data_IF_365081079198
#
_entry.id   IF_365081079198
#
_cell.length_a   1.000
_cell.length_b   1.000
_cell.length_c   1.000
_cell.angle_alpha   90.00
_cell.angle_beta   90.00
_cell.angle_gamma   90.00
#
_symmetry.space_group_name_H-M   'P 1'
#
loop_
_entity.id
_entity.type
_entity.pdbx_description
1 polymer ?
#
# COMPACT_ATOMS: atom_id res chain seq x y z
N UNK A 1 -39.53 14.14 -38.09
CA UNK A 1 -40.73 15.21 -37.91
C UNK A 1 -39.80 15.50 -36.03
N UNK A 2 -38.95 16.88 -35.84
CA UNK A 2 -39.48 17.52 -34.66
C UNK A 2 -40.37 18.68 -34.98
N UNK A 3 -40.96 19.49 -34.27
CA UNK A 3 -40.29 20.07 -33.37
C UNK A 3 -41.49 20.20 -31.71
N UNK A 4 -40.97 20.73 -30.46
CA UNK A 4 -40.97 22.59 -30.67
C UNK A 4 -40.76 22.93 -29.06
N UNK A 5 -39.69 23.49 -28.99
CA UNK A 5 -39.22 23.88 -27.94
C UNK A 5 -40.26 25.24 -26.98
N UNK A 6 -40.17 26.19 -26.08
CA UNK A 6 -41.00 26.69 -25.61
C UNK A 6 -40.16 27.63 -24.27
N UNK A 7 -39.16 28.53 -24.54
CA UNK A 7 -38.98 29.41 -23.85
C UNK A 7 -39.61 30.72 -23.31
N UNK A 8 -39.02 31.54 -22.42
CA UNK A 8 -39.11 32.90 -22.08
C UNK A 8 -39.27 32.65 -20.09
N UNK A 9 -38.54 33.77 -19.67
CA UNK A 9 -38.03 35.00 -19.96
C UNK A 9 -37.58 35.32 -18.34
N UNK A 10 -36.05 36.32 -18.29
CA UNK A 10 -35.78 37.34 -18.13
C UNK A 10 -36.64 37.87 -16.62
N UNK A 11 -35.39 38.33 -15.69
CA UNK A 11 -35.36 39.70 -15.68
C UNK A 11 -33.94 40.06 -14.75
N UNK A 12 -34.02 41.74 -15.66
CA UNK A 12 -32.64 42.16 -15.48
C UNK A 12 -32.41 42.85 -13.98
N UNK A 13 -31.00 42.90 -13.03
CA UNK A 13 -30.24 44.27 -13.75
C UNK A 13 -29.50 45.13 -12.91
N UNK A 14 -28.76 46.06 -12.48
CA UNK A 14 -27.66 46.55 -13.65
C UNK A 14 -26.34 46.45 -12.33
N UNK A 15 -25.27 46.52 -13.50
CA UNK A 15 -24.32 47.21 -14.36
C UNK A 15 -23.81 48.30 -13.57
N UNK A 16 -21.83 48.09 -13.57
CA UNK A 16 -20.93 49.34 -13.91
C UNK A 16 -19.20 48.09 -13.59
N UNK A 17 -19.06 48.35 -14.12
CA UNK A 17 -17.89 49.50 -15.62
C UNK A 17 -16.29 49.08 -14.64
N UNK A 18 -15.46 49.56 -15.43
CA UNK A 18 -14.72 49.45 -16.92
C UNK A 18 -13.18 49.50 -16.43
N UNK A 19 -12.55 49.18 -17.59
CA UNK A 19 -11.27 49.47 -18.35
C UNK A 19 -9.63 48.85 -17.46
N UNK A 20 -9.27 49.12 -18.66
CA UNK A 20 -7.58 48.49 -18.68
C UNK A 20 -6.56 49.42 -18.79
N UNK A 21 -4.96 49.79 -18.37
CA UNK A 21 -4.28 48.36 -18.77
C UNK A 21 -2.71 48.16 -18.03
N UNK A 22 -2.19 47.63 -19.04
CA UNK A 22 -0.35 47.12 -18.42
C UNK A 22 0.75 48.07 -18.34
N UNK A 23 1.52 48.08 -17.18
CA UNK A 23 2.82 48.39 -18.17
C UNK A 23 4.09 46.95 -17.77
N UNK A 24 5.04 47.37 -19.12
CA UNK A 24 6.40 46.88 -19.00
C UNK A 24 7.45 47.16 -18.38
N UNK A 25 8.45 46.62 -18.17
CA UNK A 25 9.85 46.87 -18.29
C UNK A 25 10.83 45.70 -18.26
N UNK A 26 11.85 45.96 -18.90
CA UNK A 26 13.09 45.24 -19.25
C UNK A 26 14.21 45.37 -18.34
N UNK A 27 15.09 44.52 -18.20
CA UNK A 27 16.55 44.64 -18.41
C UNK A 27 17.49 43.53 -18.06
N UNK A 28 18.23 43.65 -18.71
CA UNK A 28 19.27 42.25 -19.50
C UNK A 28 20.88 42.33 -18.24
N UNK A 29 21.44 41.32 -19.01
CA UNK A 29 22.67 41.36 -18.96
C UNK A 29 23.60 39.81 -18.73
N UNK A 30 23.71 38.97 -19.57
CA UNK A 30 25.13 39.19 -20.39
C UNK A 30 26.45 38.93 -20.26
N UNK A 31 27.78 37.95 -20.80
CA UNK A 31 28.69 37.76 -19.76
C UNK A 31 29.12 36.70 -19.60
N UNK A 32 29.81 35.93 -19.50
CA UNK A 32 31.11 35.57 -21.17
C UNK A 32 32.38 35.14 -20.52
N UNK A 33 32.26 33.57 -20.48
CA UNK A 33 33.74 33.48 -21.20
C UNK A 33 35.03 33.56 -21.27
N UNK A 34 35.96 32.12 -20.52
CA UNK A 34 37.53 32.02 -20.87
C UNK A 34 38.11 31.53 -20.51
N UNK A 35 38.34 29.97 -20.32
CA UNK A 35 39.50 29.51 -20.87
C UNK A 35 41.22 29.80 -20.20
N UNK A 36 41.68 29.18 -19.93
CA UNK A 36 42.76 28.26 -20.33
C UNK A 36 43.51 27.88 -19.52
N UNK A 37 44.21 26.24 -19.61
CA UNK A 37 45.56 25.67 -19.19
C UNK A 37 46.64 25.81 -19.23
N UNK A 38 47.47 25.45 -18.23
CA UNK A 38 48.91 24.99 -18.74
C UNK A 38 49.26 23.95 -17.89
N UNK A 39 50.63 23.31 -18.13
CA UNK A 39 51.40 22.01 -17.93
C UNK A 39 52.44 21.83 -17.03
N UNK A 40 52.66 21.34 -16.08
CA UNK A 40 54.30 20.64 -15.29
C UNK A 40 54.33 20.14 -14.57
N UNK A 41 55.69 19.31 -15.02
CA UNK A 41 55.87 17.92 -14.90
C UNK A 41 56.60 17.18 -13.42
N UNK A 42 56.27 16.23 -13.56
CA UNK A 42 57.67 15.14 -13.14
C UNK A 42 57.88 15.44 -11.08
N UNK A 43 57.65 13.75 -10.32
CA UNK A 43 58.36 12.85 -10.00
C UNK A 43 57.48 11.81 -8.68
N UNK A 44 57.95 10.92 -9.32
CA UNK A 44 57.97 9.66 -8.08
C UNK A 44 58.73 9.58 -6.79
N UNK A 45 57.64 9.31 -5.45
CA UNK A 45 58.08 7.99 -4.98
C UNK A 45 57.20 8.14 -3.98
N UNK A 46 56.97 6.44 -4.12
CA UNK A 46 56.32 5.51 -3.37
C UNK A 46 56.97 5.14 -1.86
N UNK A 47 56.93 4.44 -0.38
CA UNK A 47 55.80 3.81 -0.65
C UNK A 47 54.88 3.94 1.28
N UNK A 48 53.23 3.63 1.19
CA UNK A 48 52.83 3.76 2.30
C UNK A 48 52.04 4.51 3.03
N UNK A 49 50.47 4.11 3.19
CA UNK A 49 49.80 4.67 4.24
C UNK A 49 49.06 5.45 3.70
N UNK A 50 47.50 5.01 3.96
CA UNK A 50 46.19 5.54 4.08
C UNK A 50 45.69 6.65 3.43
N UNK A 51 43.89 6.61 3.42
CA UNK A 51 43.06 7.13 2.45
C UNK A 51 42.78 6.58 0.66
N UNK A 52 41.83 6.04 0.34
CA UNK A 52 41.24 6.28 -0.60
C UNK A 52 39.62 5.49 -0.67
N UNK A 53 39.13 6.41 -0.13
CA UNK A 53 37.81 6.50 -1.01
C UNK A 53 37.79 7.66 -1.89
N UNK A 54 37.08 7.77 -3.09
CA UNK A 54 35.90 7.79 -3.18
C UNK A 54 35.26 6.83 -4.14
N UNK A 55 33.77 6.47 -3.72
CA UNK A 55 32.58 6.01 -5.04
C UNK A 55 31.42 6.13 -4.15
N UNK A 56 30.95 7.53 -3.66
CA UNK A 56 29.52 7.56 -2.94
C UNK A 56 28.79 7.10 -4.11
N UNK A 57 28.79 5.62 -4.11
CA UNK A 57 27.00 5.27 -5.00
C UNK A 57 26.03 5.76 -4.04
N UNK A 58 25.50 6.83 -4.15
CA UNK A 58 23.72 7.23 -3.79
C UNK A 58 23.21 6.52 -4.66
N UNK A 59 22.60 5.13 -3.52
CA UNK A 59 21.87 4.55 -3.16
C UNK A 59 20.72 5.08 -3.15
N UNK A 60 19.80 5.65 -4.50
CA UNK A 60 18.61 6.40 -3.93
C UNK A 60 17.79 5.15 -3.22
N UNK A 61 17.38 5.73 -1.93
CA UNK A 61 16.56 4.59 -0.82
C UNK A 61 15.49 4.07 -1.57
N UNK A 62 14.78 3.05 -1.72
CA UNK A 62 13.23 2.65 -2.23
C UNK A 62 12.17 3.97 -1.97
N UNK A 63 12.40 4.58 -1.02
CA UNK A 63 11.65 5.37 -0.14
C UNK A 63 11.83 6.93 -1.38
N UNK A 64 13.12 7.05 -1.38
CA UNK A 64 13.37 8.15 -2.63
C UNK A 64 12.77 8.03 -4.38
N UNK A 65 12.82 7.43 -4.78
CA UNK A 65 12.35 6.85 -5.88
C UNK A 65 10.87 6.73 -5.58
N UNK A 66 10.19 6.48 -5.06
CA UNK A 66 9.09 6.34 -4.22
C UNK A 66 8.68 8.47 -4.14
N UNK A 67 8.75 8.89 -3.64
CA UNK A 67 9.12 10.24 -3.21
C UNK A 67 8.77 11.13 -4.66
N UNK A 68 9.65 11.01 -5.60
CA UNK A 68 9.76 11.45 -7.24
C UNK A 68 8.86 11.49 -7.62
N UNK A 69 8.28 9.84 -7.49
CA UNK A 69 6.56 9.49 -8.24
C UNK A 69 5.88 10.33 -7.96
N UNK A 70 5.32 10.64 -6.74
CA UNK A 70 4.26 11.23 -6.38
C UNK A 70 4.41 12.98 -6.73
N UNK A 71 5.66 13.40 -6.32
CA UNK A 71 5.72 14.78 -6.91
C UNK A 71 5.65 14.34 -8.29
N UNK A 72 6.27 14.09 -9.41
CA UNK A 72 6.30 14.02 -10.50
C UNK A 72 4.92 14.22 -11.32
N UNK A 73 3.93 13.07 -10.28
CA UNK A 73 2.44 13.20 -10.76
C UNK A 73 1.63 14.34 -10.06
N UNK A 74 1.94 14.63 -9.27
CA UNK A 74 1.42 15.85 -8.80
C UNK A 74 1.35 16.97 -9.60
N UNK A 75 2.85 17.47 -10.17
CA UNK A 75 3.22 18.58 -10.88
C UNK A 75 2.27 18.17 -12.34
N UNK A 76 2.17 16.82 -12.98
CA UNK A 76 1.04 16.90 -13.96
C UNK A 76 -0.08 17.20 -13.92
N UNK A 77 -0.79 17.15 -12.66
CA UNK A 77 -2.42 17.61 -12.36
C UNK A 77 -2.43 19.53 -13.30
N UNK A 78 -3.72 18.89 -13.24
CA UNK A 78 -4.37 20.40 -13.74
C UNK A 78 -4.75 21.43 -12.53
N UNK A 79 -4.33 22.59 -12.89
CA UNK A 79 -4.76 23.37 -11.22
C UNK A 79 -6.21 23.06 -10.74
N UNK A 80 -5.81 22.82 -9.79
CA UNK A 80 -7.37 22.48 -8.83
C UNK A 80 -8.28 23.49 -9.15
N UNK A 81 -9.56 23.10 -8.68
CA UNK A 81 -10.82 24.17 -8.32
C UNK A 81 -11.41 24.41 -6.96
N UNK A 82 -11.23 23.89 -5.99
CA UNK A 82 -11.63 23.85 -4.78
C UNK A 82 -10.51 24.09 -3.63
N UNK A 83 -11.06 24.73 -2.62
CA UNK A 83 -9.83 24.71 -1.64
C UNK A 83 -9.12 23.40 -1.65
N UNK A 84 -7.58 23.44 -0.97
CA UNK A 84 -7.15 22.31 -0.21
C UNK A 84 -6.92 21.63 -1.90
N UNK A 85 -7.04 21.60 -2.78
CA UNK A 85 -7.53 20.82 -3.45
C UNK A 85 -5.73 20.67 -4.19
N UNK A 86 -5.05 19.87 -4.25
CA UNK A 86 -3.77 19.31 -4.94
C UNK A 86 -3.44 19.34 -6.69
N UNK A 87 -4.74 19.84 -7.29
CA UNK A 87 -5.05 19.46 -8.52
C UNK A 87 -5.68 18.91 -9.10
N UNK A 88 -5.93 18.81 -10.86
CA UNK A 88 -7.20 17.80 -11.01
C UNK A 88 -6.89 17.31 -12.38
N UNK A 89 -7.41 15.82 -11.78
CA UNK A 89 -7.57 14.89 -13.04
C UNK A 89 -8.57 14.45 -13.77
N UNK A 90 -9.09 14.85 -14.72
CA UNK A 90 -10.48 15.12 -15.92
C UNK A 90 -11.32 15.61 -14.42
N UNK A 91 -12.03 15.27 -14.30
CA UNK A 91 -13.37 15.81 -13.00
C UNK A 91 -13.14 15.86 -11.93
N UNK A 92 -11.87 14.92 -11.43
CA UNK A 92 -11.62 14.73 -10.34
C UNK A 92 -11.11 15.65 -9.59
N UNK A 93 -11.22 16.31 -8.88
CA UNK A 93 -10.52 17.02 -7.78
C UNK A 93 -10.07 16.35 -6.63
N UNK A 94 -8.32 16.54 -6.66
CA UNK A 94 -7.67 15.43 -5.70
C UNK A 94 -7.14 16.39 -4.46
N UNK A 95 -7.98 15.48 -3.19
CA UNK A 95 -7.40 16.31 -1.94
C UNK A 95 -6.72 15.65 -0.94
N UNK A 96 -5.72 14.02 -1.90
CA UNK A 96 -4.67 13.96 -1.23
C UNK A 96 -4.32 12.46 -1.82
N UNK A 97 -3.25 12.21 -1.31
CA UNK A 97 -2.57 11.27 -1.52
C UNK A 97 -2.70 10.05 -0.53
N UNK A 98 -3.16 8.69 -0.62
CA UNK A 98 -3.13 7.51 0.20
C UNK A 98 -2.56 6.89 0.50
N UNK A 99 -1.99 6.35 -0.79
CA UNK A 99 -0.54 5.80 -0.41
C UNK A 99 -0.02 5.58 -1.97
N UNK A 100 0.93 4.87 -1.57
CA UNK A 100 2.19 4.53 -2.94
C UNK A 100 2.25 3.17 -3.12
N UNK A 101 2.81 2.47 -4.40
CA UNK A 101 3.12 1.55 -4.51
C UNK A 101 3.92 1.40 -5.73
N UNK A 102 4.40 -0.04 -6.07
CA UNK A 102 5.43 0.00 -6.92
C UNK A 102 4.79 0.24 -8.14
N UNK A 103 3.47 -0.29 -8.15
CA UNK A 103 2.75 0.08 -9.69
C UNK A 103 2.12 1.59 -10.04
N UNK A 104 1.95 1.94 -8.62
CA UNK A 104 1.59 3.84 -8.64
C UNK A 104 1.37 4.31 -7.54
N UNK A 105 0.49 5.38 -8.28
CA UNK A 105 -0.02 6.63 -6.95
C UNK A 105 -1.41 6.23 -6.56
N UNK A 106 -1.88 6.38 -5.33
CA UNK A 106 -3.35 6.49 -4.92
C UNK A 106 -3.73 7.43 -4.36
N UNK A 107 -4.42 7.81 -5.46
CA UNK A 107 -5.03 9.26 -4.86
C UNK A 107 -6.24 8.98 -4.05
N UNK A 108 -6.92 9.80 -2.90
CA UNK A 108 -8.21 10.64 -2.91
C UNK A 108 -8.86 12.16 -4.06
N UNK A 109 -9.67 11.45 -4.06
CA UNK A 109 -10.31 12.81 -5.21
C UNK A 109 -11.50 12.54 -4.87
N UNK A 110 -12.34 14.25 -5.30
CA UNK A 110 -13.54 14.47 -4.79
C UNK A 110 -14.02 14.25 -6.75
N UNK A 111 -15.37 13.54 -6.47
CA UNK A 111 -15.94 13.33 -7.62
C UNK A 111 -16.98 14.17 -7.85
N UNK A 112 -16.43 15.39 -8.75
CA UNK A 112 -17.37 17.02 -9.15
C UNK A 112 -18.75 16.47 -9.83
N UNK A 113 -18.82 15.84 -10.78
CA UNK A 113 -20.26 15.91 -11.22
C UNK A 113 -21.53 14.58 -10.05
N UNK A 114 -20.57 13.88 -9.57
CA UNK A 114 -21.12 12.79 -8.61
C UNK A 114 -21.11 13.49 -6.74
N UNK A 115 -20.44 13.95 -6.76
CA UNK A 115 -20.09 14.83 -5.19
C UNK A 115 -19.98 13.57 -4.54
N UNK A 116 -19.26 13.29 -4.50
CA UNK A 116 -18.81 12.11 -3.70
C UNK A 116 -17.28 11.72 -3.78
N UNK A 117 -16.60 10.81 -2.80
CA UNK A 117 -15.40 10.54 -2.22
C UNK A 117 -15.13 9.54 -2.89
N UNK A 118 -14.24 10.01 -4.07
CA UNK A 118 -12.91 8.58 -4.54
C UNK A 118 -11.93 8.24 -4.40
N UNK A 119 -11.12 6.80 -4.29
CA UNK A 119 -9.88 6.77 -4.85
C UNK A 119 -9.60 6.23 -6.00
N UNK A 120 -9.17 7.17 -6.40
CA UNK A 120 -8.07 6.70 -7.78
C UNK A 120 -6.73 6.00 -7.90
N UNK A 121 -6.54 4.71 -8.09
CA UNK A 121 -5.26 4.38 -8.66
C UNK A 121 -4.67 5.10 -10.11
N UNK A 122 -3.99 5.83 -10.12
CA UNK A 122 -2.64 6.18 -11.16
C UNK A 122 -1.74 5.40 -11.17
N UNK A 123 -2.07 4.30 -12.67
CA UNK A 123 -0.50 3.94 -13.32
C UNK A 123 0.71 4.40 -13.16
N UNK A 124 1.47 4.65 -13.06
CA UNK A 124 2.90 5.27 -13.55
C UNK A 124 3.22 5.86 -14.55
N UNK A 125 3.07 6.89 -14.14
CA UNK A 125 3.36 7.90 -15.51
C UNK A 125 4.51 8.28 -16.24
N UNK A 126 5.25 7.58 -15.79
CA UNK A 126 6.41 7.40 -16.55
C UNK A 126 6.75 6.20 -17.28
N UNK A 127 5.47 5.39 -17.46
CA UNK A 127 5.43 4.23 -18.18
C UNK A 127 5.19 5.24 -19.87
N UNK A 128 5.65 4.20 -20.95
CA UNK A 128 5.65 4.69 -22.47
C UNK A 128 4.19 4.30 -22.45
N UNK A 129 3.27 5.28 -23.84
CA UNK A 129 2.17 5.40 -23.94
C UNK A 129 1.70 4.02 -24.59
N UNK A 130 2.70 3.05 -25.28
CA UNK A 130 2.88 1.68 -25.99
C UNK A 130 3.25 0.50 -25.05
N UNK A 131 3.17 0.76 -23.56
CA UNK A 131 3.63 0.15 -22.86
C UNK A 131 2.05 -1.11 -22.62
N UNK A 132 2.39 -2.27 -23.18
CA UNK A 132 1.36 -3.87 -22.87
C UNK A 132 1.16 -3.54 -21.67
N UNK A 133 1.41 -3.41 -20.36
CA UNK A 133 1.26 -3.33 -19.05
C UNK A 133 0.03 -1.99 -19.00
N UNK A 134 -0.29 -0.62 -19.58
CA UNK A 134 -1.54 -0.17 -19.96
C UNK A 134 -2.26 -0.79 -20.31
N UNK A 135 -2.70 -1.61 -21.23
CA UNK A 135 -3.12 -2.35 -21.76
C UNK A 135 -3.65 -3.30 -20.95
N UNK A 136 -2.99 -4.20 -20.45
CA UNK A 136 -3.26 -4.96 -19.24
C UNK A 136 -3.75 -4.50 -18.18
N UNK A 137 -3.69 -3.43 -17.83
CA UNK A 137 -4.15 -2.61 -16.25
C UNK A 137 -5.50 -2.30 -16.86
N UNK A 138 -5.91 -1.38 -17.93
CA UNK A 138 -7.31 -1.11 -18.47
C UNK A 138 -8.04 -2.72 -18.49
N UNK A 139 -7.65 -3.78 -19.23
CA UNK A 139 -8.32 -4.90 -19.24
C UNK A 139 -8.58 -5.38 -18.08
N UNK A 140 -7.61 -5.71 -17.09
CA UNK A 140 -7.76 -6.34 -15.73
C UNK A 140 -8.48 -5.62 -14.94
N UNK A 141 -8.81 -4.94 -14.86
CA UNK A 141 -9.67 -3.40 -14.32
C UNK A 141 -10.85 -3.74 -14.31
N UNK A 142 -10.94 -3.80 -15.97
CA UNK A 142 -12.35 -3.96 -16.39
C UNK A 142 -13.06 -5.68 -15.99
N UNK A 143 -12.21 -6.35 -16.04
CA UNK A 143 -12.38 -7.55 -15.43
C UNK A 143 -12.63 -7.60 -13.68
N UNK A 144 -12.06 -6.77 -13.21
CA UNK A 144 -12.37 -6.73 -11.92
C UNK A 144 -13.92 -6.34 -11.63
N UNK A 145 -14.12 -4.83 -11.96
CA UNK A 145 -15.09 -4.49 -12.51
C UNK A 145 -16.79 -4.88 -12.27
N UNK A 146 -16.66 -6.20 -12.71
CA UNK A 146 -18.06 -6.67 -12.75
C UNK A 146 -18.35 -7.75 -11.15
N UNK A 147 -16.97 -7.11 -10.47
CA UNK A 147 -17.16 -8.12 -9.14
C UNK A 147 -18.12 -7.14 -8.66
N UNK A 148 -19.02 -7.61 -7.76
CA UNK A 148 -19.83 -6.38 -6.95
C UNK A 148 -20.14 -7.67 -5.78
N UNK A 149 -19.82 -7.19 -4.10
CA UNK A 149 -19.45 -7.80 -3.07
C UNK A 149 -19.08 -6.94 -2.09
N UNK A 150 -20.01 -6.99 -1.07
CA UNK A 150 -19.77 -6.39 0.30
C UNK A 150 -18.46 -6.15 0.44
N UNK A 151 -17.62 -7.04 0.29
CA UNK A 151 -16.39 -7.63 1.03
C UNK A 151 -15.09 -7.41 -0.18
N UNK A 152 -15.40 -6.50 -1.15
CA UNK A 152 -14.63 -6.19 -2.22
C UNK A 152 -15.06 -4.81 -2.56
N UNK A 153 -14.00 -3.52 -2.79
CA UNK A 153 -13.87 -2.13 -3.25
C UNK A 153 -14.69 -2.36 -4.35
N UNK A 154 -15.18 -1.69 -4.73
CA UNK A 154 -16.23 -1.48 -5.93
C UNK A 154 -15.55 -0.24 -6.96
N UNK A 155 -15.28 -0.82 -7.94
CA UNK A 155 -14.53 -0.11 -8.92
C UNK A 155 -16.21 0.63 -10.02
N UNK A 156 -15.89 2.02 -9.81
CA UNK A 156 -16.32 3.22 -10.44
C UNK A 156 -15.97 3.13 -11.91
N UNK A 157 -15.05 3.15 -12.24
CA UNK A 157 -14.67 3.56 -13.57
C UNK A 157 -13.25 3.29 -14.21
N UNK A 158 -12.60 3.88 -15.56
CA UNK A 158 -11.66 3.55 -15.71
C UNK A 158 -11.37 4.17 -16.20
N UNK A 159 -10.48 5.32 -16.59
CA UNK A 159 -9.27 6.26 -17.32
C UNK A 159 -8.19 6.43 -18.22
N UNK A 160 -8.08 6.67 -19.33
CA UNK A 160 -6.67 6.57 -20.04
C UNK A 160 -6.03 7.85 -20.06
N UNK A 161 -6.51 8.77 -19.75
CA UNK A 161 -6.00 9.77 -20.16
C UNK A 161 -5.90 10.98 -19.04
N UNK A 162 -4.55 12.11 -18.76
CA UNK A 162 -3.20 11.83 -19.84
C UNK A 162 -1.95 10.17 -19.35
N UNK A 163 -2.93 9.76 -18.53
CA UNK A 163 -2.25 8.13 -17.96
C UNK A 163 -3.54 7.22 -17.56
N UNK A 164 -3.46 5.70 -17.57
CA UNK A 164 -4.04 4.92 -17.48
C UNK A 164 -4.11 5.18 -15.74
N UNK A 165 -6.18 5.61 -15.34
CA UNK A 165 -6.44 5.22 -14.10
C UNK A 165 -7.44 4.46 -13.64
N UNK A 166 -7.65 4.09 -12.12
CA UNK A 166 -8.60 3.32 -12.10
C UNK A 166 -9.62 4.10 -10.92
N UNK A 167 -10.70 4.13 -10.86
CA UNK A 167 -11.19 4.92 -10.14
C UNK A 167 -12.18 3.91 -9.44
N UNK A 168 -12.36 3.73 -7.60
CA UNK A 168 -12.75 3.18 -6.87
C UNK A 168 -13.59 3.47 -6.12
N UNK A 169 -14.08 2.85 -5.06
CA UNK A 169 -15.03 3.41 -4.07
C UNK A 169 -14.20 4.20 -2.92
N UNK A 170 -14.16 5.16 -2.73
CA UNK A 170 -13.62 5.46 -1.23
C UNK A 170 -13.80 4.72 -0.08
N UNK A 171 -12.92 3.95 0.95
CA UNK A 171 -13.85 3.17 1.99
C UNK A 171 -12.36 3.92 2.77
N UNK A 172 -13.60 4.77 3.95
CA UNK A 172 -12.79 5.50 4.56
C UNK A 172 -12.76 4.30 6.23
N UNK A 173 -11.57 4.32 6.63
CA UNK A 173 -10.86 3.18 7.06
C UNK A 173 -9.33 3.06 7.60
N UNK A 174 -8.98 1.88 8.07
CA UNK A 174 -7.29 1.44 7.66
C UNK A 174 -6.80 0.19 7.27
N UNK A 175 -6.03 -0.25 6.65
CA UNK A 175 -5.49 -1.16 6.53
C UNK A 175 -5.68 -2.00 7.31
N UNK A 176 -5.24 -3.47 7.46
CA UNK A 176 -4.77 -4.59 8.29
C UNK A 176 -3.44 -4.60 8.49
N UNK A 177 -2.92 -3.76 7.86
CA UNK A 177 -1.41 -4.08 7.53
C UNK A 177 -1.54 -2.71 9.10
N UNK A 178 -1.81 -1.37 8.75
CA UNK A 178 -1.57 -0.04 9.60
C UNK A 178 -2.22 -0.68 11.24
N UNK A 179 -3.29 -1.84 10.96
CA UNK A 179 -3.57 -2.83 12.55
C UNK A 179 -2.32 -3.52 12.93
N UNK A 180 -2.12 -4.24 12.23
CA UNK A 180 -0.51 -4.78 12.33
C UNK A 180 0.56 -4.05 13.13
N UNK A 181 1.11 -3.12 12.76
CA UNK A 181 2.12 -2.13 12.60
C UNK A 181 1.53 -1.14 14.35
N UNK A 182 0.57 -1.12 14.36
CA UNK A 182 -0.01 -0.22 15.87
C UNK A 182 -0.22 -1.12 17.06
N UNK A 183 -0.91 -2.16 16.79
CA UNK A 183 -1.71 -2.85 18.01
C UNK A 183 -0.55 -4.60 17.80
N UNK A 184 0.36 -4.71 17.19
CA UNK A 184 0.60 -5.97 16.60
C UNK A 184 -0.71 -7.31 16.02
N UNK A 185 -0.41 -8.42 17.27
CA UNK A 185 -1.25 -9.70 16.95
C UNK A 185 -2.76 -9.19 17.14
N UNK A 186 -3.66 -9.44 16.12
CA UNK A 186 -5.00 -9.23 16.73
C UNK A 186 -5.36 -10.38 17.45
N UNK A 187 -6.80 -9.69 18.28
CA UNK A 187 -7.52 -10.96 18.90
C UNK A 187 -8.24 -12.01 17.77
N UNK A 188 -8.16 -12.96 18.57
CA UNK A 188 -8.79 -14.18 17.64
C UNK A 188 -10.35 -14.00 16.94
N UNK A 189 -11.05 -13.53 18.07
CA UNK A 189 -12.41 -13.27 17.30
C UNK A 189 -12.01 -12.59 16.29
N UNK A 190 -11.53 -11.58 16.11
CA UNK A 190 -11.38 -10.36 15.17
C UNK A 190 -10.76 -11.19 13.89
N UNK A 191 -9.29 -12.16 14.40
CA UNK A 191 -9.06 -12.54 12.76
C UNK A 191 -9.72 -13.60 12.26
N UNK A 192 -10.60 -14.26 13.13
CA UNK A 192 -12.12 -15.33 12.71
C UNK A 192 -13.04 -14.13 11.66
N UNK A 193 -13.31 -13.18 12.19
CA UNK A 193 -14.31 -12.16 11.76
C UNK A 193 -13.51 -11.68 10.22
N UNK A 194 -12.54 -10.96 10.16
CA UNK A 194 -11.74 -10.85 8.96
C UNK A 194 -11.24 -11.76 7.86
N UNK A 195 -11.02 -12.97 8.38
CA UNK A 195 -10.83 -13.99 7.95
C UNK A 195 -12.18 -14.32 6.84
N UNK A 196 -12.79 -14.76 7.47
CA UNK A 196 -14.44 -14.96 6.98
C UNK A 196 -14.94 -14.13 6.04
N UNK A 197 -14.80 -12.72 6.36
CA UNK A 197 -15.09 -11.96 5.10
C UNK A 197 -14.18 -11.42 4.02
N UNK A 198 -12.70 -12.09 4.28
CA UNK A 198 -11.55 -11.98 3.26
C UNK A 198 -12.33 -13.23 2.36
N UNK A 199 -12.72 -14.41 2.93
CA UNK A 199 -12.46 -15.76 2.12
C UNK A 199 -14.08 -15.61 1.55
N UNK A 200 -14.83 -14.90 2.06
CA UNK A 200 -16.36 -14.78 1.26
C UNK A 200 -16.21 -14.00 0.39
N UNK A 201 -15.38 -12.70 0.13
CA UNK A 201 -14.86 -11.82 -0.73
C UNK A 201 -14.28 -12.57 -1.78
N UNK A 202 -13.16 -13.17 -1.70
CA UNK A 202 -12.68 -14.51 -2.69
C UNK A 202 -13.22 -14.77 -3.35
N UNK A 203 -14.91 -15.75 -2.51
CA UNK A 203 -15.24 -16.76 -3.03
C UNK A 203 -15.99 -16.24 -4.03
N UNK A 204 -16.96 -14.71 -3.87
CA UNK A 204 -17.23 -14.04 -4.96
C UNK A 204 -16.32 -13.86 -5.72
N UNK A 205 -15.34 -13.68 -6.20
CA UNK A 205 -13.97 -12.89 -7.33
C UNK A 205 -13.93 -14.07 -7.75
N UNK A 206 -13.66 -15.32 -7.53
CA UNK A 206 -13.51 -16.83 -8.09
C UNK A 206 -14.74 -17.20 -8.76
N UNK A 207 -15.72 -17.22 -8.03
CA UNK A 207 -17.32 -17.90 -9.31
C UNK A 207 -17.16 -16.97 -10.14
N UNK A 208 -16.57 -15.43 -10.61
CA UNK A 208 -16.20 -14.50 -11.67
C UNK A 208 -15.04 -14.83 -12.39
N UNK A 209 -14.38 -15.52 -12.28
CA UNK A 209 -13.24 -16.32 -12.95
C UNK A 209 -11.95 -15.19 -12.47
N UNK A 210 -12.31 -14.41 -11.05
CA UNK A 210 -11.19 -13.30 -11.24
C UNK A 210 -10.05 -14.42 -10.06
N UNK A 211 -9.23 -13.85 -10.34
CA UNK A 211 -8.03 -14.23 -9.47
C UNK A 211 -7.21 -13.04 -8.49
N UNK A 212 -6.77 -12.46 -7.61
CA UNK A 212 -6.58 -11.46 -7.04
C UNK A 212 -4.69 -11.62 -7.20
N UNK A 213 -4.43 -12.53 -6.78
CA UNK A 213 -2.98 -12.88 -6.68
C UNK A 213 -2.07 -11.67 -5.88
N UNK A 214 -2.41 -11.21 -5.20
CA UNK A 214 -1.66 -10.17 -4.33
C UNK A 214 -2.65 -9.80 -2.88
N UNK A 215 -3.28 -11.44 -2.72
CA UNK A 215 -3.70 -10.89 -0.67
C UNK A 215 -3.04 -10.48 0.13
N UNK A 216 -2.72 -9.71 0.71
CA UNK A 216 -1.85 -9.23 1.71
C UNK A 216 -2.36 -7.97 2.82
N UNK A 217 -2.48 -7.79 3.99
CA UNK A 217 -2.75 -7.21 4.24
C UNK A 217 -2.58 -5.59 4.32
N UNK A 218 -1.89 -4.99 3.34
CA UNK A 218 -2.52 -4.02 3.16
C UNK A 218 -3.43 -3.39 1.65
N UNK A 219 -3.69 -4.69 1.37
CA UNK A 219 -4.74 -4.78 0.47
C UNK A 219 -6.05 -4.99 0.76
N UNK A 220 -6.25 -5.14 2.20
CA UNK A 220 -7.58 -5.20 3.04
C UNK A 220 -7.76 -4.33 3.83
N UNK A 221 -8.88 -3.25 3.57
CA UNK A 221 -9.21 -2.17 4.35
C UNK A 221 -10.11 -2.31 5.36
N UNK A 222 -10.24 -1.68 6.64
CA UNK A 222 -11.75 -2.14 7.41
C UNK A 222 -11.99 -0.77 7.98
N UNK A 223 -13.46 -0.97 7.51
CA UNK A 223 -14.05 0.44 7.85
C UNK A 223 -14.44 0.81 9.10
N UNK A 224 -13.63 2.00 9.52
CA UNK A 224 -14.37 2.59 10.44
C UNK A 224 -15.22 2.92 11.42
N UNK A 225 -16.16 2.80 10.15
CA UNK A 225 -17.88 2.74 11.18
C UNK A 225 -19.12 1.98 10.59
N UNK A 226 -19.50 1.09 11.95
CA UNK A 226 -20.34 0.17 11.20
C UNK A 226 -19.30 -1.27 12.10
N UNK A 227 -20.04 -2.45 10.95
CA UNK A 227 -19.51 -3.90 11.74
C UNK A 227 -18.23 -4.07 11.71
N UNK A 228 -17.69 -3.34 11.46
CA UNK A 228 -16.11 -3.84 11.12
C UNK A 228 -15.91 -4.72 9.87
N UNK A 229 -16.36 -4.24 8.98
CA UNK A 229 -16.13 -4.69 7.47
C UNK A 229 -14.94 -4.64 7.00
N UNK A 230 -14.57 -5.46 6.57
CA UNK A 230 -13.32 -6.32 5.73
C UNK A 230 -13.28 -5.89 4.24
N UNK A 231 -12.32 -5.22 3.09
CA UNK A 231 -12.73 -4.92 2.22
C UNK A 231 -11.61 -5.29 1.07
N UNK A 232 -11.55 -5.95 0.28
CA UNK A 232 -10.80 -6.42 -0.50
C UNK A 232 -10.57 -5.56 -1.44
N UNK A 233 -8.91 -4.57 -1.93
CA UNK A 233 -9.05 -3.95 -2.99
C UNK A 233 -7.40 -4.49 -3.90
N UNK A 234 -7.23 -3.97 -5.28
CA UNK A 234 -6.18 -3.88 -5.84
C UNK A 234 -5.94 -5.76 -6.19
N UNK A 235 -6.96 -5.60 -7.02
CA UNK A 235 -7.76 -6.94 -7.73
C UNK A 235 -6.45 -6.79 -8.81
N UNK A 236 -5.72 -8.08 -9.29
CA UNK A 236 -4.84 -8.12 -10.50
C UNK A 236 -3.82 -7.28 -10.46
N UNK A 237 -4.32 -5.97 -10.50
CA UNK A 237 -3.40 -5.11 -11.09
C UNK A 237 -1.42 -5.15 -11.14
N UNK A 238 -1.24 -5.79 -10.06
CA UNK A 238 0.26 -6.10 -10.02
C UNK A 238 0.85 -6.93 -10.88
N UNK A 239 -0.11 -7.86 -11.92
CA UNK A 239 0.25 -8.96 -12.58
C UNK A 239 0.24 -8.23 -14.37
N UNK A 240 -0.66 -7.27 -14.13
CA UNK A 240 -0.97 -6.07 -16.17
C UNK A 240 0.50 -5.28 -15.92
N UNK A 241 1.47 -5.29 -14.80
CA UNK A 241 2.80 -4.41 -14.41
C UNK A 241 4.19 -5.86 -14.13
N UNK A 242 3.78 -7.14 -14.45
CA UNK A 242 4.76 -7.86 -13.35
C UNK A 242 5.52 -8.70 -15.12
N UNK A 243 4.63 -9.16 -15.74
CA UNK A 243 4.94 -9.70 -16.93
C UNK A 243 6.24 -9.18 -17.76
N UNK A 244 6.36 -8.11 -17.51
CA UNK A 244 7.64 -7.18 -18.53
C UNK A 244 8.84 -7.29 -17.41
N UNK A 245 8.67 -7.30 -15.75
CA UNK A 245 9.64 -6.45 -15.01
C UNK A 245 9.92 -7.93 -14.25
N UNK A 246 9.47 -9.29 -14.08
CA UNK A 246 9.75 -10.13 -13.69
C UNK A 246 10.82 -10.98 -14.12
N UNK A 247 10.64 -10.85 -15.54
CA UNK A 247 11.57 -11.71 -16.81
C UNK A 247 12.45 -10.83 -17.34
N UNK A 248 12.32 -9.41 -17.36
CA UNK A 248 13.68 -8.56 -17.58
C UNK A 248 14.87 -8.20 -17.00
N UNK A 249 14.65 -7.93 -15.32
CA UNK A 249 15.16 -7.37 -14.62
C UNK A 249 15.66 -8.39 -13.37
N UNK A 250 14.86 -9.38 -12.80
CA UNK A 250 14.92 -10.05 -12.09
C UNK A 250 15.20 -9.56 -10.48
N UNK A 251 14.50 -8.41 -10.66
CA UNK A 251 14.46 -7.80 -9.39
C UNK A 251 13.08 -7.74 -8.81
N UNK A 252 12.98 -8.70 -7.61
CA UNK A 252 11.50 -8.49 -6.94
C UNK A 252 11.91 -7.29 -6.23
N UNK A 253 10.90 -6.04 -6.61
CA UNK A 253 10.77 -4.90 -6.30
C UNK A 253 9.54 -5.18 -4.42
N UNK A 254 10.43 -5.13 -3.56
CA UNK A 254 10.02 -5.35 -1.70
C UNK A 254 10.07 -6.92 -1.58
N UNK A 255 9.63 -7.18 -0.53
CA UNK A 255 9.79 -8.57 -0.10
C UNK A 255 8.48 -9.57 0.08
N UNK A 256 8.52 -10.89 -0.79
CA UNK A 256 7.19 -11.31 -1.73
C UNK A 256 6.69 -12.20 -0.35
N UNK A 257 6.51 -11.80 0.57
CA UNK A 257 5.93 -12.28 2.35
C UNK A 257 4.46 -12.73 2.07
N UNK A 258 4.08 -12.50 0.98
CA UNK A 258 2.43 -12.92 0.88
C UNK A 258 2.32 -14.16 -0.39
N UNK A 259 3.29 -14.46 -1.43
CA UNK A 259 3.32 -14.92 -2.32
C UNK A 259 3.14 -16.40 -2.08
N UNK A 260 2.39 -17.38 -3.07
CA UNK A 260 2.13 -18.65 -3.06
C UNK A 260 3.99 -19.15 -3.92
N UNK A 261 3.76 -20.73 -3.44
CA UNK A 261 4.76 -21.66 -4.36
C UNK A 261 4.78 -21.32 -5.55
N UNK A 262 3.63 -21.28 -6.45
CA UNK A 262 3.61 -22.03 -7.60
C UNK A 262 3.63 -19.88 -8.03
N UNK A 263 3.52 -19.54 -7.58
CA UNK A 263 3.97 -18.25 -8.11
C UNK A 263 5.27 -17.83 -7.64
N UNK A 264 6.16 -17.61 -6.94
CA UNK A 264 7.29 -18.41 -6.99
C UNK A 264 7.92 -18.60 -7.99
N UNK A 265 7.15 -20.22 -8.56
CA UNK A 265 7.97 -20.45 -9.58
C UNK A 265 7.36 -20.48 -10.76
N UNK A 266 6.79 -19.30 -10.79
CA UNK A 266 5.90 -19.01 -12.28
C UNK A 266 5.17 -20.14 -12.88
N UNK A 267 4.57 -20.78 -12.06
CA UNK A 267 3.69 -22.27 -12.69
C UNK A 267 2.25 -21.64 -12.93
N UNK A 268 1.56 -22.53 -13.56
CA UNK A 268 0.09 -22.02 -14.11
C UNK A 268 -0.96 -21.32 -12.85
N UNK A 269 -1.25 -20.52 -12.71
CA UNK A 269 -1.67 -19.95 -11.23
C UNK A 269 -3.48 -20.21 -11.71
N UNK A 270 -4.02 -20.71 -10.41
CA UNK A 270 -5.33 -20.69 -10.60
C UNK A 270 -5.52 -19.93 -9.35
N UNK A 271 -6.72 -19.92 -8.59
CA UNK A 271 -7.57 -19.39 -7.64
C UNK A 271 -6.92 -19.97 -6.23
N UNK A 272 -5.90 -20.92 -5.79
CA UNK A 272 -5.63 -21.52 -5.14
C UNK A 272 -4.79 -20.34 -4.32
N UNK A 273 -3.39 -19.57 -5.42
CA UNK A 273 -3.11 -18.78 -5.02
C UNK A 273 -3.32 -17.81 -3.88
N UNK A 274 -4.70 -17.47 -4.12
CA UNK A 274 -5.04 -16.35 -3.55
C UNK A 274 -5.57 -17.37 -1.30
N UNK A 275 -5.41 -18.70 -1.66
CA UNK A 275 -5.88 -19.27 -0.45
C UNK A 275 -4.91 -18.89 0.17
N UNK A 276 -3.57 -19.68 -0.33
CA UNK A 276 -2.49 -19.37 0.35
C UNK A 276 -1.95 -18.03 0.79
N UNK A 277 -2.28 -17.00 -0.09
CA UNK A 277 -1.80 -15.79 0.38
C UNK A 277 -3.12 -15.30 1.44
N UNK A 278 -4.14 -15.68 1.72
CA UNK A 278 -5.14 -15.79 2.70
C UNK A 278 -4.53 -16.63 3.90
N UNK A 279 -4.24 -17.24 4.41
CA UNK A 279 -3.38 -18.45 4.95
C UNK A 279 -2.48 -17.63 5.67
N UNK A 280 -1.42 -16.72 4.85
CA UNK A 280 -0.02 -16.06 5.34
C UNK A 280 -0.92 -14.39 6.06
N UNK A 281 -1.95 -13.80 5.41
CA UNK A 281 -2.80 -13.03 6.49
C UNK A 281 -3.04 -13.62 7.33
N UNK A 282 -3.54 -14.42 7.52
CA UNK A 282 -4.44 -15.12 8.70
C UNK A 282 -3.17 -15.18 9.73
N UNK A 283 -2.06 -16.09 9.45
CA UNK A 283 -0.93 -16.11 10.30
C UNK A 283 -0.47 -14.74 10.48
N UNK A 284 -0.12 -13.80 9.67
CA UNK A 284 0.13 -12.88 10.41
C UNK A 284 -0.57 -12.26 11.44
N UNK A 285 -1.81 -12.16 11.00
CA UNK A 285 -2.50 -11.57 12.24
C UNK A 285 -2.74 -11.97 13.26
N UNK A 286 -2.63 -13.62 13.95
CA UNK A 286 -2.33 -14.24 14.96
C UNK A 286 -0.83 -13.72 15.39
N UNK A 287 0.26 -13.76 14.53
CA UNK A 287 1.52 -13.67 15.38
C UNK A 287 2.01 -12.41 15.01
N UNK A 288 1.53 -11.69 14.42
CA UNK A 288 2.43 -10.07 13.67
C UNK A 288 3.09 -10.22 13.26
N UNK A 289 3.64 -11.25 12.22
CA UNK A 289 4.90 -11.54 11.52
C UNK A 289 4.39 -12.63 10.56
N UNK A 290 4.90 -12.24 9.28
CA UNK A 290 4.22 -13.11 8.10
C UNK A 290 5.23 -15.00 8.14
N UNK A 291 4.36 -16.04 7.75
CA UNK A 291 4.80 -17.06 8.17
C UNK A 291 6.35 -17.91 7.59
N UNK A 292 6.89 -16.92 6.69
CA UNK A 292 8.11 -17.30 5.61
C UNK A 292 9.11 -15.74 5.59
N UNK A 293 8.91 -15.48 6.88
CA UNK A 293 9.71 -14.26 6.74
C UNK A 293 11.34 -14.44 6.77
N UNK A 294 12.22 -14.11 6.27
CA UNK A 294 13.81 -14.25 6.32
C UNK A 294 14.66 -12.88 5.77
N UNK A 295 15.78 -12.87 6.29
CA UNK A 295 16.54 -11.94 6.31
C UNK A 295 16.69 -11.35 4.43
N UNK A 296 16.81 -12.10 3.55
CA UNK A 296 16.55 -11.50 2.36
C UNK A 296 15.78 -12.20 1.56
N UNK A 297 15.26 -11.09 0.02
CA UNK A 297 13.86 -11.77 -0.65
C UNK A 297 14.56 -12.75 -0.97
N UNK A 298 15.82 -13.47 -1.65
CA UNK A 298 16.17 -14.94 -2.05
C UNK A 298 15.35 -15.89 -0.98
N UNK A 299 15.73 -15.44 0.34
CA UNK A 299 15.59 -16.68 1.22
C UNK A 299 14.42 -16.62 1.54
N UNK A 300 13.13 -15.74 1.63
CA UNK A 300 11.92 -15.64 1.76
C UNK A 300 11.39 -16.31 0.72
N UNK A 301 11.96 -16.34 -0.92
CA UNK A 301 11.29 -17.40 -2.16
C UNK A 301 11.65 -18.54 -1.53
N UNK A 302 12.73 -19.43 -1.38
CA UNK A 302 13.08 -20.37 -1.05
C UNK A 302 12.50 -21.05 0.06
N UNK A 303 12.59 -20.19 1.54
CA UNK A 303 11.02 -20.62 2.22
C UNK A 303 9.60 -20.51 1.68
N UNK A 304 9.29 -19.94 1.01
CA UNK A 304 8.00 -20.21 0.44
C UNK A 304 7.76 -21.31 -0.43
N UNK A 305 9.05 -21.68 -1.11
CA UNK A 305 8.68 -22.71 -2.22
C UNK A 305 8.65 -23.85 -1.63
N UNK A 306 9.79 -23.76 -0.28
CA UNK A 306 10.20 -25.46 -0.13
C UNK A 306 10.35 -25.80 1.30
N UNK A 307 10.36 -25.00 2.58
CA UNK A 307 9.81 -25.16 3.96
C UNK A 307 8.82 -24.78 4.02
N UNK A 308 8.22 -25.97 5.69
CA UNK A 308 6.77 -25.96 5.47
C UNK A 308 7.01 -24.60 6.66
N UNK A 309 5.47 -23.90 6.96
CA UNK A 309 5.45 -22.79 7.90
C UNK A 309 5.83 -23.39 9.06
N UNK A 310 6.42 -22.60 9.88
CA UNK A 310 6.08 -22.69 11.67
C UNK A 310 4.61 -22.93 12.14
N UNK A 311 4.58 -24.02 12.77
CA UNK A 311 3.42 -23.79 13.58
C UNK A 311 2.53 -22.81 14.28
N UNK A 312 1.29 -22.53 14.03
CA UNK A 312 1.06 -20.65 14.19
C UNK A 312 1.03 -20.99 16.56
N UNK A 313 0.68 -22.25 16.73
CA UNK A 313 0.92 -22.48 18.08
C UNK A 313 1.88 -21.62 18.17
N UNK A 314 3.43 -22.41 18.09
CA UNK A 314 4.78 -21.68 18.53
C UNK A 314 4.80 -20.15 18.63
N UNK A 315 4.39 -19.62 18.08
CA UNK A 315 4.00 -17.90 17.93
C UNK A 315 2.65 -17.68 18.87
N UNK A 316 2.28 -18.65 19.25
CA UNK A 316 0.23 -18.00 19.77
C UNK A 316 0.11 -19.11 20.44
N UNK A 317 -0.02 -19.55 21.87
CA UNK A 317 -0.79 -20.40 22.06
C UNK A 317 -2.15 -20.85 22.14
N UNK A 318 -2.51 -19.81 22.39
CA UNK A 318 -4.19 -19.54 22.39
C UNK A 318 -5.04 -19.49 21.13
N UNK A 319 -4.45 -19.94 20.23
CA UNK A 319 -4.89 -19.82 18.69
C UNK A 319 -6.00 -21.72 19.09
N UNK A 320 -6.86 -21.47 18.34
CA UNK A 320 -8.19 -22.33 17.95
C UNK A 320 -7.31 -23.44 17.57
N UNK A 321 -7.56 -24.88 17.66
CA UNK A 321 -6.76 -25.66 16.92
C UNK A 321 -7.69 -26.32 15.61
N UNK A 322 -8.39 -25.41 15.59
CA UNK A 322 -9.35 -25.49 14.44
C UNK A 322 -9.10 -24.42 13.14
N UNK A 323 -8.41 -23.53 13.88
CA UNK A 323 -8.38 -22.17 13.24
C UNK A 323 -6.58 -22.48 12.81
N UNK A 324 -5.52 -23.01 13.80
CA UNK A 324 -4.43 -23.41 13.36
C UNK A 324 -4.52 -24.93 12.59
N UNK A 325 -5.12 -25.83 12.44
CA UNK A 325 -4.97 -26.44 11.13
C UNK A 325 -5.50 -25.97 9.83
N UNK A 326 -6.40 -24.93 9.61
CA UNK A 326 -6.66 -24.15 8.89
C UNK A 326 -5.59 -23.28 8.20
N UNK A 327 -4.78 -23.09 8.55
CA UNK A 327 -3.50 -22.06 8.60
C UNK A 327 -2.74 -23.06 7.89
N UNK A 328 -2.53 -24.05 8.71
CA UNK A 328 -1.48 -25.50 7.80
C UNK A 328 -2.25 -25.68 6.55
N UNK A 329 -3.19 -25.99 6.40
CA UNK A 329 -4.21 -26.39 5.43
C UNK A 329 -4.02 -25.68 4.46
N UNK A 330 -3.82 -24.65 4.30
CA UNK A 330 -3.68 -23.47 3.71
C UNK A 330 -1.74 -23.03 2.88
N UNK A 331 -1.21 -23.43 3.69
CA UNK A 331 -0.04 -22.97 3.60
C UNK A 331 0.78 -24.48 3.01
N UNK A 332 0.09 -26.02 2.46
CA UNK A 332 0.60 -26.66 1.76
C UNK A 332 1.30 -25.99 0.65
N UNK A 333 2.02 -27.09 0.31
CA UNK A 333 2.96 -26.37 -0.85
C UNK A 333 2.35 -27.02 -2.00
N UNK A 334 1.54 -27.83 -2.23
CA UNK A 334 1.14 -28.75 -3.65
C UNK A 334 -0.24 -28.25 -3.42
N UNK A 335 -0.80 -27.24 -4.52
CA UNK A 335 -2.24 -26.77 -4.69
C UNK A 335 -3.47 -27.63 -4.43
N UNK A 336 -3.36 -28.99 -4.58
CA UNK A 336 -4.18 -29.84 -4.61
C UNK A 336 -4.38 -30.65 -3.48
N UNK A 337 -3.62 -29.97 -2.14
CA UNK A 337 -3.52 -30.64 -0.95
C UNK A 337 -4.06 -29.39 0.04
N UNK A 338 -4.47 -28.00 -0.49
CA UNK A 338 -4.95 -26.82 0.23
C UNK A 338 -6.60 -27.36 0.02
N UNK A 339 -7.25 -26.29 1.04
CA UNK A 339 -9.20 -26.07 0.51
C UNK A 339 -8.82 -25.94 -1.10
N UNK A 340 -10.14 -26.32 -1.75
CA UNK A 340 -10.09 -25.69 -3.17
C UNK A 340 -10.90 -24.38 -3.57
N UNK A 341 -11.75 -24.50 -2.61
CA UNK A 341 -12.30 -23.22 -2.82
C UNK A 341 -12.11 -22.41 -1.81
N UNK A 342 -12.17 -20.96 -2.23
CA UNK A 342 -12.21 -19.84 -0.72
C UNK A 342 -13.35 -19.87 0.07
N UNK A 343 -15.15 -20.76 -0.77
CA UNK A 343 -16.34 -21.07 0.25
C UNK A 343 -15.80 -22.03 1.08
N UNK A 344 -15.23 -23.09 0.85
CA UNK A 344 -15.07 -23.76 1.61
C UNK A 344 -14.19 -23.13 2.95
N UNK A 345 -13.30 -22.31 2.85
CA UNK A 345 -12.49 -21.52 3.93
C UNK A 345 -13.23 -20.89 4.71
N UNK A 346 -14.10 -20.31 4.19
CA UNK A 346 -15.18 -19.26 5.34
C UNK A 346 -15.98 -19.77 5.33
N UNK A 347 -16.39 -20.82 5.36
CA UNK A 347 -17.25 -21.80 5.92
C UNK A 347 -16.10 -22.91 7.22
N UNK A 348 -15.07 -22.79 6.91
CA UNK A 348 -14.58 -23.72 8.15
C UNK A 348 -14.18 -22.35 9.06
N UNK A 349 -13.69 -21.00 8.52
CA UNK A 349 -14.03 -19.87 9.45
C UNK A 349 -15.28 -19.36 10.40
N UNK A 350 -16.26 -19.65 9.68
CA UNK A 350 -17.62 -19.27 10.13
C UNK A 350 -18.01 -20.42 11.19
N UNK A 351 -17.41 -21.57 11.30
CA UNK A 351 -17.46 -22.73 11.84
C UNK A 351 -16.77 -22.25 13.55
N UNK A 352 -15.46 -22.41 13.20
CA UNK A 352 -14.56 -21.57 13.80
C UNK A 352 -15.12 -20.92 14.88
N UNK A 353 -15.56 -19.89 14.40
CA UNK A 353 -16.15 -18.86 14.76
C UNK A 353 -17.43 -18.92 15.49
N UNK A 354 -18.70 -20.08 15.67
CA UNK A 354 -19.51 -20.66 16.07
C UNK A 354 -18.92 -21.09 17.61
N UNK A 355 -17.76 -22.36 17.48
CA UNK A 355 -17.49 -23.29 18.21
C UNK A 355 -17.08 -22.22 19.42
N UNK A 356 -16.14 -21.20 19.29
CA UNK A 356 -15.64 -20.04 20.01
C UNK A 356 -16.94 -19.31 21.08
N UNK A 357 -17.58 -19.06 20.48
CA UNK A 357 -19.12 -18.45 21.06
C UNK A 357 -19.71 -19.11 21.93
N UNK A 358 -19.68 -20.67 21.28
CA UNK A 358 -20.50 -21.73 22.19
C UNK A 358 -19.70 -22.02 23.53
N UNK A 359 -18.61 -22.30 23.32
CA UNK A 359 -17.40 -22.15 24.34
C UNK A 359 -17.58 -21.14 25.42
N UNK A 360 -17.09 -20.31 25.21
CA UNK A 360 -17.72 -18.80 25.97
C UNK A 360 -18.67 -18.91 26.61
N UNK A 361 -20.04 -19.19 25.85
CA UNK A 361 -21.11 -19.58 26.40
C UNK A 361 -20.94 -20.61 27.79
N UNK A 362 -20.75 -21.14 27.39
CA UNK A 362 -20.83 -23.20 28.62
C UNK A 362 -19.71 -22.25 29.66
N UNK A 363 -18.37 -21.84 29.39
CA UNK A 363 -17.94 -21.14 30.43
C UNK A 363 -18.66 -20.09 31.45
N UNK A 364 -19.19 -19.63 30.86
CA UNK A 364 -20.12 -18.49 31.79
C UNK A 364 -21.10 -19.36 32.39
N UNK A 365 -21.94 -20.21 31.65
CA UNK A 365 -23.25 -21.05 33.15
C UNK A 365 -22.70 -21.95 33.29
N UNK A 366 -20.91 -22.40 33.46
CA UNK A 366 -20.52 -23.13 34.48
C UNK A 366 -20.19 -22.23 35.43
N UNK A 367 -20.34 -21.03 35.78
CA UNK A 367 -20.04 -20.32 36.79
C UNK A 367 -18.27 -19.62 37.18
N UNK A 368 -17.96 -20.47 35.68
CA UNK A 368 -16.11 -19.60 35.51
C UNK A 368 -15.85 -18.42 35.05
N UNK A 369 -15.26 -17.64 36.18
CA UNK A 369 -15.29 -16.60 36.21
C UNK A 369 -14.07 -16.21 34.39
N UNK A 370 -14.54 -15.58 33.75
CA UNK A 370 -13.10 -15.80 32.53
C UNK A 370 -12.17 -15.04 33.08
N UNK A 371 -12.26 -14.11 33.79
CA UNK A 371 -11.11 -13.27 34.76
C UNK A 371 -10.43 -14.01 35.73
N UNK A 372 -10.95 -15.09 36.09
CA UNK A 372 -9.59 -16.21 36.82
C UNK A 372 -8.90 -16.76 35.63
N UNK A 373 -9.21 -16.95 34.85
CA UNK A 373 -8.94 -17.93 33.92
C UNK A 373 -7.99 -17.08 33.02
N UNK A 374 -8.03 -15.99 33.03
CA UNK A 374 -6.71 -15.06 32.43
C UNK A 374 -5.70 -14.41 32.96
N UNK A 375 -5.69 -14.60 34.31
CA UNK A 375 -4.67 -14.66 35.56
C UNK A 375 -3.16 -15.24 35.54
N UNK A 376 -2.85 -16.41 34.48
CA UNK A 376 -1.98 -17.05 34.18
C UNK A 376 -0.95 -16.96 32.96
N UNK A 377 -1.39 -15.99 32.02
CA UNK A 377 -0.36 -15.54 31.05
C UNK A 377 -0.09 -13.52 30.72
N UNK A 378 0.40 -13.11 32.17
CA UNK A 378 0.76 -11.85 32.29
C UNK A 378 2.20 -12.36 32.32
N UNK A 379 3.08 -12.97 31.61
CA UNK A 379 4.68 -13.29 31.65
C UNK A 379 5.05 -11.97 30.42
N UNK A 380 5.76 -10.95 30.62
CA UNK A 380 6.00 -9.81 30.05
C UNK A 380 7.79 -10.03 29.62
N UNK A 381 8.22 -11.59 28.91
CA UNK A 381 8.94 -12.21 28.77
C UNK A 381 9.28 -12.03 27.12
N UNK A 382 8.22 -12.14 26.40
CA UNK A 382 8.45 -11.38 25.25
C UNK A 382 9.46 -10.10 24.29
N UNK A 383 10.19 -9.39 25.41
CA UNK A 383 11.12 -8.51 25.09
C UNK A 383 12.47 -9.33 25.48
N UNK A 384 12.86 -10.56 25.54
CA UNK A 384 14.27 -10.69 26.04
C UNK A 384 14.59 -12.05 25.19
N UNK A 385 13.98 -12.26 24.00
CA UNK A 385 14.86 -13.45 23.37
C UNK A 385 14.18 -13.20 21.89
N UNK A 386 15.50 -12.22 21.23
CA UNK A 386 15.70 -12.37 20.04
C UNK A 386 16.91 -10.93 19.50
N UNK A 387 17.66 -11.30 19.82
CA UNK A 387 19.60 -9.84 19.74
C UNK A 387 19.43 -10.43 18.56
N UNK A 388 18.94 -10.76 17.62
CA UNK A 388 19.26 -11.30 15.67
C UNK A 388 18.31 -10.82 15.05
N UNK A 389 16.90 -10.87 15.66
CA UNK A 389 15.74 -10.29 14.65
C UNK A 389 15.71 -8.96 14.79
N UNK A 390 15.96 -8.13 15.56
CA UNK A 390 15.40 -7.22 16.19
C UNK A 390 15.89 -5.45 15.06
N UNK A 391 17.26 -6.19 14.43
CA UNK A 391 18.18 -5.45 13.71
C UNK A 391 17.37 -4.72 12.21
N UNK A 392 16.21 -5.21 11.86
CA UNK A 392 15.56 -4.97 10.94
C UNK A 392 14.01 -4.34 10.72
N UNK A 393 13.69 -3.64 11.98
CA UNK A 393 12.39 -3.27 12.06
C UNK A 393 12.89 -2.26 13.55
N UNK A 394 13.30 -1.41 13.24
CA UNK A 394 13.16 0.04 14.09
C UNK A 394 12.21 0.99 13.54
N UNK A 395 10.89 1.71 13.22
CA UNK A 395 10.90 2.77 12.73
C UNK A 395 11.82 3.85 13.33
N UNK A 396 12.60 4.70 12.34
CA UNK A 396 13.08 5.73 12.90
C UNK A 396 12.66 7.08 12.71
N UNK A 397 11.36 7.09 14.48
CA UNK A 397 10.94 8.39 14.69
C UNK A 397 11.30 9.65 15.27
N UNK A 398 12.51 8.72 16.54
CA UNK A 398 13.37 9.52 17.17
C UNK A 398 14.21 10.14 16.58
N UNK A 399 14.56 10.42 15.32
CA UNK A 399 16.23 10.83 14.72
C UNK A 399 15.11 11.97 13.72
N UNK A 400 14.03 11.88 13.33
CA UNK A 400 13.25 12.81 12.42
C UNK A 400 12.74 13.94 13.21
N UNK A 401 12.64 14.01 14.32
CA UNK A 401 12.07 14.82 15.14
C UNK A 401 13.35 15.59 15.79
N UNK A 402 14.17 15.16 16.15
CA UNK A 402 15.40 15.85 16.63
C UNK A 402 16.17 16.47 15.27
N UNK A 403 16.19 16.05 13.96
CA UNK A 403 16.69 16.91 12.75
C UNK A 403 15.89 18.59 12.95
N UNK A 404 14.78 17.92 12.61
CA UNK A 404 13.93 19.15 12.41
C UNK A 404 13.44 20.35 13.45
N UNK A 405 14.31 19.91 14.64
CA UNK A 405 13.89 20.89 16.18
C UNK A 405 15.24 21.77 15.80
N UNK A 406 16.47 21.15 15.15
CA UNK A 406 18.04 21.16 15.02
C UNK A 406 18.03 22.85 14.21
N UNK A 407 16.95 22.03 12.79
CA UNK A 407 17.07 23.01 11.72
C UNK A 407 15.85 24.18 12.13
N UNK A 408 14.93 24.03 12.52
CA UNK A 408 14.25 25.17 13.32
C UNK A 408 15.11 26.02 13.91
N UNK A 409 15.84 25.63 14.79
CA UNK A 409 16.88 26.33 15.68
C UNK A 409 17.89 27.28 14.92
N UNK A 410 18.66 26.86 13.98
CA UNK A 410 19.20 27.53 13.11
C UNK A 410 18.78 28.59 12.27
N UNK A 411 17.82 28.14 11.42
CA UNK A 411 17.07 28.76 10.90
C UNK A 411 16.45 30.55 11.88
N UNK A 412 15.93 30.05 12.71
CA UNK A 412 15.66 31.18 13.92
C UNK A 412 16.92 31.90 14.87
N UNK A 413 17.91 31.16 14.63
CA UNK A 413 19.07 32.22 15.05
C UNK A 413 20.23 33.05 14.35
N UNK A 414 20.18 32.66 12.59
CA UNK A 414 20.01 33.19 11.41
C UNK A 414 19.28 34.93 11.20
N UNK A 415 18.04 34.29 11.28
CA UNK A 415 16.98 35.38 10.97
C UNK A 415 17.22 36.85 12.40
N UNK A 416 17.48 35.94 13.48
CA UNK A 416 18.07 37.00 14.56
C UNK A 416 19.15 37.88 14.47
N UNK A 417 20.27 37.32 13.73
CA UNK A 417 21.35 37.40 13.50
C UNK A 417 21.46 38.69 12.00
N UNK A 418 20.32 38.38 10.99
CA UNK A 418 20.35 39.20 10.23
C UNK A 418 19.09 40.86 10.42
N UNK A 419 18.60 40.33 11.10
CA UNK A 419 17.81 41.32 11.99
C UNK A 419 18.56 42.85 11.82
N UNK A 420 19.65 42.17 13.26
CA UNK A 420 20.64 42.81 13.98
C UNK A 420 22.05 43.95 13.29
N UNK A 421 22.07 43.44 12.30
CA UNK A 421 22.56 43.96 11.06
C UNK A 421 22.32 44.98 10.16
N UNK A 422 21.16 45.08 10.04
CA UNK A 422 20.27 45.52 9.12
C UNK A 422 19.51 46.95 10.17
N UNK A 423 19.41 47.10 11.33
CA UNK A 423 19.05 48.01 12.39
C UNK A 423 19.92 48.28 13.01
N UNK A 424 21.40 48.22 13.14
CA UNK A 424 22.59 49.26 13.80
C UNK A 424 23.21 49.97 13.30
#
# INVERSE_FOLDING_TARGET
>A
MSPKAMEYSTLDGPVCGSFLPIPDTDHALSGGVSTLATSGHMRRPQPGGLSALPAVWGGVSPDDCSQDRVTRLLDRLAPGRLENSLGRLAHFEVMGVLGRGAFGVVLKAFDTPLRRYVAIKVLNPDLPPDCPSRRRFVREARTAAAVRHPHIVGIHGVGENPYPYLVMEFVPGRTLQDMLEESGPLPIHDVLRYGHQMATGLAAAHAKGVIHRDVKPANILVEHQGERRARITDFGLARAVDDTSLTQSGIILGTPLYMSPEQVRGDALDQRVDLFSLGSVLYALCSGHPPFAAPTAAAVLKRVADEPAAPIHSHRADVPDALARLISDLHQKWPADRPQTAREVADRLARCRMDLRDEARSDRRRGRDPRLLACSTRDPEWRRSDRNCAAFYRPRMATVIATHLLQFLTVAAGAALTLKVFLG
#
